data_IF_736235651889
#
_entry.id   IF_736235651889
#
_cell.length_a   1.000
_cell.length_b   1.000
_cell.length_c   1.000
_cell.angle_alpha   90.00
_cell.angle_beta   90.00
_cell.angle_gamma   90.00
#
_symmetry.space_group_name_H-M   'P 1'
#
loop_
_entity.id
_entity.type
_entity.pdbx_description
1 polymer ?
#
# COMPACT_ATOMS: atom_id res chain seq x y z
N UNK A 1 -2.62 5.07 -15.62
CA UNK A 1 -3.87 4.43 -14.58
C UNK A 1 -3.86 3.86 -13.59
N UNK A 2 -4.05 4.50 -12.32
CA UNK A 2 -3.31 4.06 -11.13
C UNK A 2 -4.97 2.95 -10.17
N UNK A 3 -4.49 1.81 -9.63
CA UNK A 3 -5.51 1.10 -9.06
C UNK A 3 -5.13 1.29 -7.76
N UNK A 4 -6.39 1.62 -7.09
CA UNK A 4 -6.07 1.95 -5.19
C UNK A 4 -6.91 1.09 -4.52
N UNK A 5 -6.45 0.83 -3.55
CA UNK A 5 -6.94 0.13 -2.56
C UNK A 5 -6.43 0.93 -1.12
N UNK A 6 -7.51 1.91 -0.30
CA UNK A 6 -7.17 2.13 0.51
C UNK A 6 -6.29 3.48 0.69
N UNK A 7 -6.45 3.86 -0.84
CA UNK A 7 -5.45 4.78 -1.21
C UNK A 7 -4.04 4.41 -1.32
N UNK A 8 -3.64 3.16 -1.41
CA UNK A 8 -2.51 2.80 -1.83
C UNK A 8 -2.83 2.48 -2.83
N UNK A 9 -1.50 3.06 -4.38
CA UNK A 9 -1.57 1.77 -5.19
C UNK A 9 -0.97 0.91 -5.43
N UNK A 10 -2.18 -0.46 -6.81
CA UNK A 10 -1.65 -1.80 -6.72
C UNK A 10 -0.83 -1.34 -8.20
N UNK A 11 0.49 -1.21 -8.52
CA UNK A 11 0.72 -1.41 -9.91
C UNK A 11 0.49 -2.71 -10.68
N UNK A 12 0.35 -2.11 -12.07
CA UNK A 12 0.10 -3.14 -13.11
C UNK A 12 1.24 -4.36 -13.24
N UNK A 13 0.53 -5.40 -13.14
CA UNK A 13 1.11 -6.66 -13.14
C UNK A 13 1.66 -6.89 -11.46
N UNK A 14 1.41 -6.32 -10.57
CA UNK A 14 1.09 -6.26 -8.99
C UNK A 14 0.58 -7.15 -8.51
N UNK A 15 0.67 -7.39 -7.02
CA UNK A 15 0.02 -8.03 -6.75
C UNK A 15 -0.98 -7.37 -5.40
N UNK A 16 -2.43 -7.89 -5.01
CA UNK A 16 -2.78 -7.28 -3.90
C UNK A 16 -3.64 -8.67 -3.10
N UNK A 17 -2.45 -8.56 -1.75
CA UNK A 17 -2.57 -9.12 -0.52
C UNK A 17 -3.76 -9.14 0.66
N UNK A 18 -4.77 -9.89 0.41
CA UNK A 18 -5.90 -10.10 1.44
C UNK A 18 -5.56 -10.57 2.88
N UNK A 19 -5.35 -9.61 4.08
CA UNK A 19 -4.99 -10.16 4.52
C UNK A 19 -6.07 -10.46 5.96
N UNK A 20 -6.29 -11.97 6.94
CA UNK A 20 -7.09 -12.60 7.49
C UNK A 20 -8.66 -11.75 7.01
N UNK A 21 -8.82 -12.25 5.50
CA UNK A 21 -10.44 -12.23 5.21
C UNK A 21 -11.29 -12.84 5.80
N UNK A 22 -10.79 -13.53 6.61
CA UNK A 22 -11.65 -15.21 7.57
C UNK A 22 -12.77 -15.54 6.16
N UNK A 23 -13.74 -16.37 6.71
CA UNK A 23 -14.41 -17.54 5.95
C UNK A 23 -15.88 -16.38 5.23
N UNK A 24 -16.47 -15.69 5.60
CA UNK A 24 -17.58 -15.13 5.62
C UNK A 24 -17.29 -14.30 4.14
N UNK A 25 -18.55 -14.34 3.03
CA UNK A 25 -18.54 -13.22 2.13
C UNK A 25 -17.64 -11.59 2.49
N UNK A 26 -17.04 -11.02 2.03
CA UNK A 26 -16.44 -9.62 2.20
C UNK A 26 -16.51 -9.06 0.98
N UNK A 27 -16.47 -7.72 0.86
CA UNK A 27 -16.55 -6.40 -0.38
C UNK A 27 -14.86 -5.44 0.00
N UNK A 28 -14.63 -5.90 -1.14
CA UNK A 28 -13.19 -4.91 -1.35
C UNK A 28 -13.82 -3.99 -2.66
N UNK A 29 -13.36 -2.75 -2.24
CA UNK A 29 -13.46 -1.27 -2.85
C UNK A 29 -12.24 -0.84 -3.60
N UNK A 30 -11.96 -0.65 -4.71
CA UNK A 30 -11.18 -0.31 -5.62
C UNK A 30 -11.49 0.98 -6.47
N UNK A 31 -10.19 2.23 -6.17
CA UNK A 31 -10.30 3.42 -6.98
C UNK A 31 -9.73 3.60 -8.26
N UNK A 32 -10.04 3.27 -9.27
CA UNK A 32 -9.32 4.09 -10.53
C UNK A 32 -9.12 5.18 -10.82
N UNK A 33 -7.87 5.43 -10.84
CA UNK A 33 -7.29 7.07 -11.10
C UNK A 33 -6.86 7.15 -12.13
N UNK A 34 -7.31 8.31 -13.08
CA UNK A 34 -6.97 9.08 -14.17
C UNK A 34 -5.75 10.03 -13.90
N UNK A 35 -4.50 10.09 -13.93
CA UNK A 35 -3.53 11.03 -13.61
C UNK A 35 -3.01 11.29 -14.76
N UNK A 36 -3.37 10.69 -16.42
CA UNK A 36 -2.91 11.23 -17.34
C UNK A 36 -3.86 12.37 -17.97
N UNK A 37 -2.81 12.50 -19.29
CA UNK A 37 -3.65 13.44 -19.75
C UNK A 37 -4.99 13.76 -20.60
N UNK A 38 -5.03 12.53 -21.34
CA UNK A 38 -5.96 11.76 -22.01
C UNK A 38 -7.31 11.14 -21.17
N UNK A 39 -8.32 11.05 -21.60
CA UNK A 39 -9.29 10.22 -21.62
C UNK A 39 -8.89 8.95 -21.60
N UNK A 40 -9.02 8.63 -20.03
CA UNK A 40 -9.20 6.72 -19.65
C UNK A 40 -10.66 6.33 -20.33
N UNK A 41 -10.50 5.45 -21.03
CA UNK A 41 -11.50 4.66 -21.82
C UNK A 41 -11.35 3.37 -20.83
N UNK A 42 -12.16 2.77 -20.36
CA UNK A 42 -12.06 0.85 -20.26
C UNK A 42 -13.03 0.40 -21.24
N UNK A 43 -12.12 -0.89 -22.57
CA UNK A 43 -12.54 -1.17 -23.54
C UNK A 43 -13.60 -2.52 -23.52
N UNK A 44 -13.67 -3.07 -22.54
CA UNK A 44 -13.94 -4.32 -22.56
C UNK A 44 -15.64 -4.33 -21.42
N UNK A 45 -16.20 -5.49 -21.52
CA UNK A 45 -17.35 -5.54 -21.01
C UNK A 45 -17.45 -7.16 -20.67
N UNK A 46 -17.37 -7.70 -19.44
CA UNK A 46 -17.36 -6.59 -18.46
C UNK A 46 -16.51 -5.27 -18.88
N UNK A 47 -16.04 -4.20 -17.87
CA UNK A 47 -14.80 -3.62 -17.88
C UNK A 47 -14.33 -3.93 -16.37
N UNK A 48 -14.71 -4.46 -15.46
CA UNK A 48 -13.60 -5.72 -15.19
C UNK A 48 -13.94 -6.51 -15.18
N UNK A 49 -12.46 -8.36 -15.62
CA UNK A 49 -12.54 -9.10 -16.28
C UNK A 49 -12.16 -9.88 -14.70
N UNK A 50 -12.39 -11.18 -13.87
CA UNK A 50 -12.25 -11.82 -12.92
C UNK A 50 -11.82 -13.27 -13.70
N UNK A 51 -11.02 -13.77 -13.49
CA UNK A 51 -10.15 -15.40 -13.95
C UNK A 51 -9.84 -15.72 -12.86
N UNK A 52 -9.01 -17.52 -12.89
CA UNK A 52 -7.99 -17.81 -12.59
C UNK A 52 -8.38 -17.79 -11.31
N UNK A 53 -9.61 -17.98 -10.82
CA UNK A 53 -10.75 -18.15 -9.82
C UNK A 53 -10.09 -19.66 -9.00
N UNK A 54 -9.63 -19.20 -7.40
CA UNK A 54 -8.99 -20.43 -6.59
C UNK A 54 -9.27 -20.62 -5.35
N UNK A 55 -10.51 -21.74 -4.97
CA UNK A 55 -10.65 -21.32 -3.29
C UNK A 55 -11.51 -20.73 -3.27
N UNK A 56 -12.15 -19.40 -4.27
CA UNK A 56 -13.41 -18.36 -3.95
C UNK A 56 -14.43 -18.73 -5.32
N UNK A 57 -15.06 -17.19 -4.86
CA UNK A 57 -16.15 -17.17 -5.71
C UNK A 57 -16.24 -15.53 -5.69
N UNK A 58 -15.77 -14.79 -6.62
CA UNK A 58 -15.77 -13.48 -7.29
C UNK A 58 -17.07 -12.41 -7.81
N UNK A 59 -17.76 -11.57 -7.74
CA UNK A 59 -19.05 -11.00 -8.32
C UNK A 59 -18.71 -9.77 -8.19
N UNK A 60 -18.73 -9.32 -9.27
CA UNK A 60 -18.68 -7.45 -9.12
C UNK A 60 -19.99 -6.96 -8.64
N UNK A 61 -20.08 -6.37 -7.35
CA UNK A 61 -21.09 -5.54 -7.25
C UNK A 61 -21.23 -4.12 -7.32
N UNK A 62 -20.38 -3.32 -8.30
CA UNK A 62 -21.05 -1.98 -8.67
C UNK A 62 -19.27 -1.82 -9.80
N UNK A 63 -19.90 -2.15 -11.13
CA UNK A 63 -18.74 -1.55 -11.99
C UNK A 63 -18.34 -0.09 -11.75
N UNK A 64 -17.54 0.24 -12.28
CA UNK A 64 -16.87 1.14 -12.70
C UNK A 64 -17.52 2.10 -13.99
N UNK A 65 -17.09 3.38 -13.91
CA UNK A 65 -17.57 4.25 -15.17
C UNK A 65 -16.76 4.37 -16.46
N UNK A 66 -17.44 3.82 -17.21
CA UNK A 66 -16.41 3.52 -18.39
C UNK A 66 -15.70 4.36 -19.31
N UNK A 67 -15.93 6.13 -18.81
CA UNK A 67 -14.86 6.67 -19.19
C UNK A 67 -14.87 7.90 -18.16
N UNK A 68 -13.33 7.87 -18.28
CA UNK A 68 -12.93 8.67 -17.04
C UNK A 68 -11.67 10.02 -17.49
N UNK A 69 -12.57 11.08 -16.57
CA UNK A 69 -11.92 12.01 -17.04
C UNK A 69 -10.46 12.69 -16.73
N UNK A 70 -9.37 13.36 -17.88
CA UNK A 70 -8.07 13.28 -17.54
C UNK A 70 -7.84 14.17 -16.70
N UNK A 71 -6.57 14.24 -16.07
CA UNK A 71 -6.36 15.61 -14.77
C UNK A 71 -6.56 15.41 -13.69
N UNK A 72 -6.37 13.60 -13.41
CA UNK A 72 -7.10 13.04 -12.54
C UNK A 72 -8.22 12.88 -11.88
N UNK A 73 -8.90 12.78 -12.90
CA UNK A 73 -10.65 12.02 -12.77
C UNK A 73 -10.44 10.25 -12.31
N UNK A 74 -11.69 10.31 -11.09
CA UNK A 74 -11.19 8.72 -10.79
C UNK A 74 -12.94 8.23 -10.65
N UNK A 75 -12.92 6.77 -10.61
CA UNK A 75 -14.20 6.15 -10.55
C UNK A 75 -13.90 4.81 -9.60
N UNK A 76 -15.03 4.59 -8.93
CA UNK A 76 -15.10 3.58 -7.92
C UNK A 76 -15.64 1.84 -8.64
N UNK A 77 -15.06 0.50 -8.15
CA UNK A 77 -15.82 -0.46 -8.29
C UNK A 77 -15.50 -1.43 -6.75
N UNK A 78 -16.64 -2.35 -7.08
CA UNK A 78 -16.55 -3.15 -5.80
C UNK A 78 -16.48 -4.74 -5.84
N UNK A 79 -15.61 -5.41 -5.52
CA UNK A 79 -16.07 -6.58 -5.52
C UNK A 79 -16.41 -7.62 -4.52
N UNK A 80 -17.20 -8.48 -4.41
CA UNK A 80 -17.40 -9.21 -3.45
C UNK A 80 -16.72 -10.59 -3.70
N UNK A 81 -16.02 -10.78 -2.67
CA UNK A 81 -15.00 -12.15 -2.63
C UNK A 81 -15.73 -13.10 -1.52
N UNK A 82 -16.12 -14.17 -2.19
CA UNK A 82 -16.43 -15.16 -1.31
C UNK A 82 -16.00 -16.70 -0.96
N UNK A 83 -14.67 -16.56 0.22
CA UNK A 83 -14.04 -18.07 0.15
C UNK A 83 -14.71 -19.40 0.23
N UNK A 84 -14.51 -20.20 -0.62
CA UNK A 84 -15.24 -21.17 -0.27
C UNK A 84 -13.90 -22.46 -0.08
N UNK A 85 -12.65 -21.83 0.53
CA UNK A 85 -11.90 -22.95 1.31
C UNK A 85 -10.89 -21.94 2.52
N UNK A 86 -10.30 -22.63 3.62
CA UNK A 86 -9.53 -21.84 4.98
C UNK A 86 -8.31 -22.07 4.19
N UNK A 87 -7.88 -22.59 3.51
CA UNK A 87 -6.30 -22.95 3.40
C UNK A 87 -5.77 -21.46 2.65
N UNK A 88 -6.37 -20.44 2.58
CA UNK A 88 -6.81 -19.12 0.97
C UNK A 88 -7.43 -19.78 -0.04
N UNK A 89 -7.10 -18.40 -0.79
CA UNK A 89 -8.07 -18.38 -2.22
C UNK A 89 -7.09 -17.41 -3.41
N UNK A 90 -7.67 -17.34 -4.31
CA UNK A 90 -6.51 -16.83 -5.21
C UNK A 90 -7.50 -16.27 -6.20
N UNK A 91 -7.19 -14.46 -7.42
CA UNK A 91 -7.96 -14.97 -8.41
C UNK A 91 -6.87 -13.78 -9.12
N UNK A 92 -7.33 -13.90 -10.40
CA UNK A 92 -6.93 -12.58 -11.43
C UNK A 92 -8.01 -11.37 -11.71
N UNK A 93 -7.51 -10.26 -11.80
CA UNK A 93 -8.31 -9.42 -12.33
C UNK A 93 -7.31 -8.80 -13.52
N UNK A 94 -8.33 -8.25 -14.53
CA UNK A 94 -7.94 -7.43 -15.74
C UNK A 94 -9.33 -6.22 -16.32
N UNK A 95 -8.47 -5.17 -16.70
CA UNK A 95 -8.98 -4.67 -17.05
C UNK A 95 -8.36 -3.50 -18.48
N UNK A 96 -9.34 -4.33 -19.59
CA UNK A 96 -8.64 -3.64 -20.59
C UNK A 96 -8.81 -2.21 -20.80
N UNK A 97 -8.17 -1.53 -21.24
CA UNK A 97 -8.51 0.36 -21.00
C UNK A 97 -7.62 0.60 -22.41
N UNK A 98 -7.71 1.95 -22.14
CA UNK A 98 -7.32 3.02 -23.63
C UNK A 98 -5.37 3.81 -23.17
N UNK A 99 -5.47 3.37 -21.74
CA UNK A 99 -4.03 3.46 -21.53
C UNK A 99 -2.35 2.99 -21.87
N UNK A 100 -1.23 3.55 -22.37
CA UNK A 100 -0.61 2.63 -23.53
C UNK A 100 0.26 1.59 -22.89
N UNK A 101 0.66 1.97 -21.81
CA UNK A 101 1.58 1.20 -21.12
C UNK A 101 0.91 0.53 -20.20
N UNK A 102 -0.03 0.43 -19.91
CA UNK A 102 -0.86 -0.30 -18.77
C UNK A 102 -2.14 -1.09 -19.50
N UNK A 103 -2.59 -1.24 -20.29
CA UNK A 103 -3.46 -2.23 -21.58
C UNK A 103 -2.87 -3.08 -22.11
N UNK A 104 -4.14 -4.85 -20.81
CA UNK A 104 -4.69 -4.27 -20.24
C UNK A 104 -3.88 -3.78 -18.60
N UNK A 105 -4.69 -3.49 -17.79
CA UNK A 105 -3.99 -3.46 -16.38
C UNK A 105 -4.66 -4.78 -15.21
N UNK A 106 -3.56 -5.51 -15.11
CA UNK A 106 -3.75 -6.86 -14.06
C UNK A 106 -3.16 -6.82 -12.79
N UNK A 107 -3.88 -7.39 -11.94
CA UNK A 107 -3.52 -7.14 -10.63
C UNK A 107 -4.05 -9.31 -10.29
N UNK A 108 -2.91 -9.60 -9.56
CA UNK A 108 -3.30 -10.76 -9.24
C UNK A 108 -3.51 -10.66 -7.16
N UNK A 109 -4.57 -11.56 -7.04
CA UNK A 109 -4.94 -11.41 -5.70
C UNK A 109 -4.50 -12.58 -4.67
N UNK A 110 -4.47 -12.39 -3.73
CA UNK A 110 -3.91 -13.70 -2.79
C UNK A 110 -4.70 -13.21 -1.53
N UNK A 111 -5.40 -14.08 -1.35
CA UNK A 111 -6.21 -14.39 0.00
C UNK A 111 -5.70 -15.46 0.96
N UNK A 112 -5.46 -15.60 2.30
CA UNK A 112 -5.53 -16.47 3.46
C UNK A 112 -4.87 -16.31 4.64
N UNK A 113 -5.44 -17.40 5.35
CA UNK A 113 -5.33 -17.36 6.83
C UNK A 113 -4.43 -16.20 7.10
N UNK A 114 -4.44 -15.41 8.45
CA UNK A 114 -2.97 -15.24 8.47
C UNK A 114 -2.01 -16.19 9.08
N UNK A 115 -1.16 -16.86 8.74
CA UNK A 115 -0.28 -17.30 8.93
C UNK A 115 0.19 -16.43 10.47
N UNK A 116 -0.01 -16.48 11.77
CA UNK A 116 0.01 -15.92 12.70
C UNK A 116 2.22 -16.44 12.63
N UNK A 117 2.67 -15.29 12.17
CA UNK A 117 3.59 -15.40 11.99
C UNK A 117 3.81 -14.47 13.18
N UNK A 118 3.66 -14.82 14.32
CA UNK A 118 4.14 -14.20 15.76
C UNK A 118 5.54 -13.41 15.56
N UNK A 119 5.79 -12.41 15.85
CA UNK A 119 7.06 -11.83 15.43
C UNK A 119 8.02 -12.53 15.27
N UNK A 120 8.99 -12.26 14.24
CA UNK A 120 10.24 -13.31 13.68
C UNK A 120 10.88 -12.26 13.21
N UNK A 121 11.21 -11.14 13.72
CA UNK A 121 12.19 -10.70 13.48
C UNK A 121 13.79 -11.85 13.68
N UNK A 122 14.04 -11.94 12.62
CA UNK A 122 15.30 -13.33 12.86
C UNK A 122 15.95 -13.28 11.41
N UNK A 123 17.05 -12.17 11.50
CA UNK A 123 18.38 -12.69 10.77
C UNK A 123 18.56 -13.50 11.14
N UNK A 124 19.33 -14.00 9.67
CA UNK A 124 20.51 -15.49 9.45
C UNK A 124 21.22 -14.63 10.42
N UNK A 125 22.05 -15.89 11.37
CA UNK A 125 23.01 -15.96 11.39
C UNK A 125 23.02 -17.59 12.42
N UNK A 126 23.40 -18.56 11.68
CA UNK A 126 23.23 -20.05 12.52
C UNK A 126 24.76 -20.09 13.75
N UNK A 127 24.33 -20.94 14.81
CA UNK A 127 25.34 -21.65 15.55
C UNK A 127 25.85 -20.28 16.95
N UNK A 128 25.87 -20.79 18.11
CA UNK A 128 25.81 -21.74 18.89
C UNK A 128 25.39 -22.34 20.11
N UNK A 129 25.71 -23.15 20.50
CA UNK A 129 25.27 -23.87 22.08
C UNK A 129 24.92 -23.00 23.25
N UNK A 130 24.14 -23.99 23.90
CA UNK A 130 23.31 -23.67 25.61
C UNK A 130 24.75 -23.30 25.97
N UNK A 131 24.17 -22.50 27.07
CA UNK A 131 25.05 -22.61 28.66
C UNK A 131 24.04 -21.37 29.31
N UNK A 132 22.89 -21.77 30.33
CA UNK A 132 22.71 -21.01 31.32
C UNK A 132 24.00 -20.44 32.21
N UNK A 133 23.71 -18.69 32.55
CA UNK A 133 24.20 -18.19 33.63
C UNK A 133 23.65 -16.76 33.46
N UNK A 134 22.52 -16.36 33.78
CA UNK A 134 22.00 -15.32 34.39
C UNK A 134 23.13 -13.87 34.70
N UNK A 135 22.69 -13.07 33.61
CA UNK A 135 22.61 -11.49 34.16
C UNK A 135 23.76 -10.53 33.83
N UNK A 136 23.47 -9.58 33.16
CA UNK A 136 23.70 -7.93 33.50
C UNK A 136 25.20 -7.98 33.45
N UNK A 137 26.17 -7.38 32.42
CA UNK A 137 26.68 -6.03 32.06
C UNK A 137 27.28 -6.33 31.17
N UNK A 138 26.98 -5.44 29.99
CA UNK A 138 28.07 -4.91 28.79
C UNK A 138 29.01 -3.91 29.16
N UNK A 139 29.47 -4.49 29.65
CA UNK A 139 30.98 -3.77 30.08
C UNK A 139 32.14 -3.57 28.92
N UNK A 140 31.93 -3.62 27.88
CA UNK A 140 33.70 -3.22 26.14
C UNK A 140 34.35 -1.95 26.43
N UNK A 141 34.76 -1.71 26.99
CA UNK A 141 35.78 -0.53 27.16
C UNK A 141 35.75 0.24 26.18
N UNK A 142 36.85 1.44 27.21
CA UNK A 142 37.22 2.56 27.08
C UNK A 142 38.49 2.79 26.09
N UNK A 143 37.99 4.02 25.38
CA UNK A 143 39.47 4.30 25.17
C UNK A 143 38.80 6.05 25.80
N UNK A 144 39.98 6.71 26.65
CA UNK A 144 40.61 7.73 26.94
C UNK A 144 40.31 9.04 26.16
N UNK A 145 40.07 10.27 25.84
CA UNK A 145 41.02 11.35 26.58
C UNK A 145 39.81 12.44 26.40
N UNK A 146 40.02 13.48 27.52
CA UNK A 146 38.97 14.48 27.83
C UNK A 146 39.45 15.97 27.11
N UNK A 147 38.13 16.81 26.99
CA UNK A 147 38.67 18.25 27.46
C UNK A 147 37.52 19.45 27.28
N UNK A 148 36.93 19.85 28.53
CA UNK A 148 36.72 21.34 28.35
C UNK A 148 35.01 21.54 27.45
N UNK A 149 33.98 21.78 28.05
CA UNK A 149 33.01 22.45 28.69
C UNK A 149 32.94 24.29 28.40
N UNK A 150 32.19 25.11 27.79
CA UNK A 150 30.54 24.90 28.09
C UNK A 150 29.60 25.36 27.17
N UNK A 151 28.38 24.99 26.99
CA UNK A 151 27.74 25.79 27.11
C UNK A 151 26.74 27.50 25.92
N UNK A 152 25.67 27.05 25.85
CA UNK A 152 24.69 28.05 25.77
C UNK A 152 24.69 28.88 23.68
N UNK A 153 23.59 28.80 23.33
CA UNK A 153 21.98 29.80 23.84
C UNK A 153 21.50 29.26 22.90
N UNK A 154 19.81 29.01 23.68
CA UNK A 154 19.04 29.33 23.51
C UNK A 154 18.47 30.52 22.57
N UNK A 155 17.86 30.97 21.46
CA UNK A 155 17.08 31.66 20.77
C UNK A 155 15.65 31.27 19.54
N UNK A 156 14.61 31.15 20.50
CA UNK A 156 13.62 31.49 19.52
C UNK A 156 13.83 33.14 18.79
N UNK A 157 13.36 32.38 17.33
CA UNK A 157 12.89 33.75 16.93
C UNK A 157 11.63 33.67 16.61
N UNK A 158 11.06 34.56 17.71
CA UNK A 158 9.59 35.12 17.34
C UNK A 158 9.75 36.77 17.11
N UNK A 159 8.84 37.45 16.39
CA UNK A 159 8.65 38.88 16.49
C UNK A 159 9.35 39.51 15.10
N UNK A 160 8.80 40.40 14.19
CA UNK A 160 8.07 40.99 14.80
C UNK A 160 7.11 41.20 13.54
N UNK A 161 5.48 42.09 13.13
CA UNK A 161 5.32 42.61 11.65
C UNK A 161 6.17 44.48 12.14
N UNK A 162 5.89 44.55 10.54
CA UNK A 162 5.21 46.17 10.67
C UNK A 162 4.83 46.46 8.97
N UNK A 163 3.63 46.61 9.02
CA UNK A 163 3.46 47.90 8.05
C UNK A 163 4.07 48.50 7.53
N UNK A 164 4.14 49.51 6.26
CA UNK A 164 4.32 50.82 6.11
C UNK A 164 4.03 50.58 4.47
N UNK A 165 2.69 51.37 4.07
CA UNK A 165 2.15 51.64 2.99
C UNK A 165 3.07 52.88 1.99
N UNK A 166 2.56 53.00 0.70
CA UNK A 166 3.43 54.30 0.12
C UNK A 166 4.43 54.23 -0.56
N UNK A 167 4.76 54.55 -1.87
CA UNK A 167 3.88 55.83 -2.60
C UNK A 167 3.36 55.00 -4.36
N UNK A 168 2.99 55.15 -4.67
CA UNK A 168 1.84 56.28 -5.93
C UNK A 168 3.32 57.26 -6.19
N UNK A 169 2.80 57.56 -7.87
CA UNK A 169 3.19 57.71 -8.95
C UNK A 169 4.43 57.00 -9.84
#
# INVERSE_FOLDING_TARGET
MDLLRNSVSIADGGTDDISNPGYAPFNLTYTIANDGTSVLNLTSMPEVAISNETNCSVTVLSAPSVSIASGGGTTTFTLQVSPTSATGFSFDLSIDNNDTDENPYNITFNGGPSTSSGSGGGGGKGGCSTDDSQGLNLLCWLVLLALLVPARVLSHKLSTRRDLRRAYD
#
